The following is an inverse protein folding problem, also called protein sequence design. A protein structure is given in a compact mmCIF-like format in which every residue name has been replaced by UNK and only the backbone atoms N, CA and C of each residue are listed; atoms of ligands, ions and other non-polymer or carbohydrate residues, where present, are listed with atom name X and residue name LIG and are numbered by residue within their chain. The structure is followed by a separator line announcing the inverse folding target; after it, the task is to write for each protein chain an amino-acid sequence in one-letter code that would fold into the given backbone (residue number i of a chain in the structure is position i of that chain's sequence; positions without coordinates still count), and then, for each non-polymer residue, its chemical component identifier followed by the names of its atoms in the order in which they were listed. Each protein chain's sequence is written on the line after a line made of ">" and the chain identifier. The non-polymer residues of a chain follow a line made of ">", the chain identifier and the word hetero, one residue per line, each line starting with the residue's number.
data_IF_982321923655
#
_entry.id   IF_982321923655
#
_cell.length_a   1.000
_cell.length_b   1.000
_cell.length_c   1.000
_cell.angle_alpha   90.00
_cell.angle_beta   90.00
_cell.angle_gamma   90.00
#
_symmetry.space_group_name_H-M   'P 1'
#
loop_
_entity.id
_entity.type
_entity.pdbx_description
1 polymer ?
#
# COMPACT_ATOMS: atom_id res chain seq x y z
N UNK A 1 4.30 -14.66 4.89
CA UNK A 1 3.24 -14.00 5.72
C UNK A 1 2.30 -13.08 4.28
N UNK A 2 0.88 -13.16 4.58
CA UNK A 2 -0.07 -13.23 3.43
C UNK A 2 -0.52 -11.54 3.68
N UNK A 3 -0.54 -11.04 2.70
CA UNK A 3 -1.48 -9.64 2.44
C UNK A 3 -2.98 -9.90 2.26
N UNK A 4 -3.90 -9.93 3.31
CA UNK A 4 -5.04 -10.03 3.08
C UNK A 4 -6.46 -9.10 2.45
N UNK A 5 -5.85 -7.66 2.61
CA UNK A 5 -6.30 -6.16 2.39
C UNK A 5 -5.34 -5.31 2.16
N UNK A 6 -5.68 -4.65 1.11
CA UNK A 6 -4.77 -2.99 0.92
C UNK A 6 -5.28 -2.12 1.09
N UNK A 7 -5.39 -1.15 1.67
CA UNK A 7 -5.73 0.39 1.45
C UNK A 7 -4.97 0.91 0.51
N UNK A 8 -5.37 1.90 -0.45
CA UNK A 8 -5.08 3.28 -1.20
C UNK A 8 -5.18 4.25 -1.16
N UNK A 9 -4.58 4.96 -0.28
CA UNK A 9 -5.12 6.96 -0.24
C UNK A 9 -4.52 7.63 -1.83
N UNK A 10 -5.53 8.30 -2.15
CA UNK A 10 -5.15 8.93 -3.04
C UNK A 10 -4.99 10.42 -2.88
N UNK A 11 -3.79 10.89 -3.30
CA UNK A 11 -3.64 12.37 -2.85
C UNK A 11 -3.16 12.85 -4.14
N UNK A 12 -3.03 14.36 -4.11
CA UNK A 12 -2.54 15.12 -5.38
C UNK A 12 -1.31 14.64 -6.15
N UNK A 13 -0.49 14.26 -5.43
CA UNK A 13 1.23 13.73 -6.08
C UNK A 13 1.25 12.52 -5.49
N UNK A 14 0.35 11.76 -4.41
CA UNK A 14 0.98 10.82 -3.80
C UNK A 14 0.25 9.67 -3.64
N UNK A 15 0.51 8.62 -3.39
CA UNK A 15 -0.18 7.22 -3.69
C UNK A 15 0.63 6.87 -1.92
N UNK A 16 -0.80 6.44 -1.13
CA UNK A 16 -0.42 5.98 0.24
C UNK A 16 -0.47 4.46 0.07
N UNK A 17 0.21 3.31 0.38
CA UNK A 17 -0.19 1.96 0.42
C UNK A 17 -0.51 1.53 1.51
N UNK A 18 -1.37 0.64 2.44
CA UNK A 18 -1.16 0.16 3.48
C UNK A 18 -1.46 -0.95 3.16
N UNK A 19 -0.85 -2.30 3.53
CA UNK A 19 -1.05 -3.74 3.66
C UNK A 19 -1.40 -4.46 5.09
N UNK A 20 -2.74 -5.43 4.92
CA UNK A 20 -2.30 -5.92 6.20
C UNK A 20 -2.67 -7.37 5.88
N UNK A 21 -2.17 -8.23 7.01
CA UNK A 21 -2.58 -9.59 7.10
C UNK A 21 -4.08 -9.58 7.71
N UNK A 22 -4.35 -11.30 7.92
CA UNK A 22 -5.99 -11.54 8.55
C UNK A 22 -5.89 -10.98 9.89
N UNK A 23 -4.78 -11.29 10.63
CA UNK A 23 -5.02 -10.70 11.85
C UNK A 23 -4.54 -9.42 12.09
N UNK A 24 -4.50 -8.69 10.97
CA UNK A 24 -4.53 -7.19 11.35
C UNK A 24 -2.97 -6.60 11.28
N UNK A 25 -1.89 -7.37 11.37
CA UNK A 25 -0.82 -7.50 11.44
C UNK A 25 -0.40 -6.45 10.03
N UNK A 26 0.05 -5.27 10.30
CA UNK A 26 0.84 -4.44 9.10
C UNK A 26 2.03 -5.37 8.24
N UNK A 27 1.88 -5.30 6.73
CA UNK A 27 2.76 -5.97 6.11
C UNK A 27 3.63 -5.06 5.61
N UNK A 28 3.16 -3.78 5.10
CA UNK A 28 3.63 -2.45 4.72
C UNK A 28 2.78 -1.03 4.80
N UNK A 29 3.12 0.01 4.92
CA UNK A 29 3.25 1.15 5.01
C UNK A 29 4.11 2.05 4.33
N UNK A 30 3.77 2.56 2.90
CA UNK A 30 4.47 3.12 2.31
C UNK A 30 4.39 4.29 1.70
N UNK A 31 4.31 5.43 1.21
CA UNK A 31 4.02 6.58 0.33
C UNK A 31 4.70 6.35 -1.08
N UNK A 32 3.93 6.22 -2.21
CA UNK A 32 4.43 5.90 -3.71
C UNK A 32 4.32 7.19 -4.29
N UNK A 33 5.11 7.93 -5.27
CA UNK A 33 4.93 8.41 -6.34
C UNK A 33 4.08 7.75 -7.47
N UNK A 34 3.30 8.39 -8.77
CA UNK A 34 3.08 8.06 -9.68
C UNK A 34 4.04 7.26 -10.25
N UNK A 35 5.23 7.44 -10.59
CA UNK A 35 5.76 6.17 -11.36
C UNK A 35 6.11 5.06 -10.65
N UNK A 36 6.34 5.05 -9.29
CA UNK A 36 6.41 4.21 -8.32
C UNK A 36 4.88 3.01 -8.59
N UNK A 37 3.94 3.14 -9.00
CA UNK A 37 2.66 2.53 -8.74
C UNK A 37 2.76 1.37 -9.33
N UNK A 38 3.30 1.53 -10.81
CA UNK A 38 2.79 0.67 -11.33
C UNK A 38 4.53 -1.17 -11.33
N UNK A 39 5.47 -0.12 -10.53
CA UNK A 39 6.14 -1.13 -10.10
C UNK A 39 6.34 -1.79 -8.54
N UNK A 40 5.46 -1.11 -8.53
CA UNK A 40 5.09 -2.11 -6.71
C UNK A 40 3.91 -3.07 -6.78
N UNK A 41 2.72 -2.98 -7.45
CA UNK A 41 1.95 -4.12 -8.13
C UNK A 41 2.01 -4.16 -9.10
#
# INVERSE_FOLDING_TARGET
>A
MKVTTVGLDLAKNVFQVHGITNEGAIAFNCSLRRSQVLAFF
#
